data_IF_022896512211
#
_entry.id   IF_022896512211
#
_cell.length_a   1.000
_cell.length_b   1.000
_cell.length_c   1.000
_cell.angle_alpha   90.00
_cell.angle_beta   90.00
_cell.angle_gamma   90.00
#
_symmetry.space_group_name_H-M   'P 1'
#
loop_
_entity.id
_entity.type
_entity.pdbx_description
1 polymer ?
#
# COMPACT_ATOMS: atom_id res chain seq x y z
N UNK A 1 4.89 5.87 -20.80
CA UNK A 1 4.42 6.86 -19.36
C UNK A 1 3.66 5.66 -19.30
N UNK A 2 3.05 5.52 -17.43
CA UNK A 2 1.86 5.10 -17.03
C UNK A 2 0.97 6.00 -16.33
N UNK A 3 0.03 6.25 -16.61
CA UNK A 3 -1.26 6.88 -15.60
C UNK A 3 -1.92 5.69 -14.37
N UNK A 4 -1.71 6.78 -13.13
CA UNK A 4 -2.52 5.97 -12.53
C UNK A 4 -4.40 6.37 -12.08
N UNK A 5 -5.08 5.49 -12.49
CA UNK A 5 -6.76 5.82 -11.91
C UNK A 5 -6.98 5.91 -10.42
N UNK A 6 -7.14 6.80 -9.59
CA UNK A 6 -8.06 6.16 -8.63
C UNK A 6 -9.04 6.64 -8.44
N UNK A 7 -9.90 5.71 -7.35
CA UNK A 7 -11.31 6.21 -7.33
C UNK A 7 -11.49 6.69 -6.17
N UNK A 8 -11.85 7.73 -5.65
CA UNK A 8 -12.19 8.83 -5.06
C UNK A 8 -12.97 8.06 -3.63
N UNK A 9 -14.43 8.10 -4.60
CA UNK A 9 -15.55 6.91 -4.00
C UNK A 9 -15.46 5.48 -4.16
N UNK A 10 -14.99 4.31 -3.50
CA UNK A 10 -14.99 2.94 -4.10
C UNK A 10 -16.34 2.41 -4.44
N UNK A 11 -17.47 3.16 -3.90
CA UNK A 11 -18.82 2.67 -4.28
C UNK A 11 -19.18 3.21 -5.77
N UNK A 12 -18.79 4.22 -6.58
CA UNK A 12 -18.94 4.67 -7.57
C UNK A 12 -17.91 4.66 -8.73
N UNK A 13 -18.38 3.57 -9.78
CA UNK A 13 -17.50 3.14 -11.25
C UNK A 13 -18.28 4.59 -11.88
N UNK A 14 -16.68 5.31 -12.98
CA UNK A 14 -17.34 5.60 -13.45
C UNK A 14 -17.98 5.33 -14.58
N UNK A 15 -18.68 5.87 -15.61
CA UNK A 15 -19.88 5.54 -16.92
C UNK A 15 -18.73 5.42 -17.96
N UNK A 16 -19.15 4.61 -18.77
CA UNK A 16 -18.26 4.19 -19.84
C UNK A 16 -18.28 5.38 -20.83
N UNK A 17 -18.77 6.12 -21.12
CA UNK A 17 -18.51 7.44 -21.53
C UNK A 17 -17.39 7.69 -21.06
N UNK A 18 -17.84 8.23 -19.34
CA UNK A 18 -16.49 9.39 -18.71
C UNK A 18 -15.11 8.32 -18.79
N UNK A 19 -15.01 7.28 -18.55
CA UNK A 19 -14.33 6.53 -18.82
C UNK A 19 -13.37 6.40 -20.41
N UNK A 20 -14.19 6.58 -21.23
CA UNK A 20 -13.40 6.51 -22.52
C UNK A 20 -13.03 8.12 -22.80
N UNK A 21 -13.80 9.26 -22.61
CA UNK A 21 -13.13 10.66 -22.83
C UNK A 21 -11.64 10.61 -22.01
N UNK A 22 -11.70 10.06 -20.49
CA UNK A 22 -10.27 10.19 -19.84
C UNK A 22 -9.38 9.19 -20.12
N UNK A 23 -9.86 8.19 -21.20
CA UNK A 23 -8.49 7.12 -21.74
C UNK A 23 -8.18 8.09 -22.79
N UNK A 24 -8.61 8.89 -23.81
CA UNK A 24 -8.41 9.50 -25.11
C UNK A 24 -7.75 10.91 -24.58
N UNK A 25 -8.19 11.30 -23.50
CA UNK A 25 -7.44 12.40 -23.47
C UNK A 25 -5.98 11.92 -22.50
N UNK A 26 -5.83 10.78 -21.81
CA UNK A 26 -4.52 10.35 -21.38
C UNK A 26 -3.54 9.86 -22.87
N UNK A 27 -4.31 9.33 -23.22
CA UNK A 27 -3.70 8.96 -24.78
C UNK A 27 -2.86 10.38 -25.71
N UNK A 28 -4.07 11.24 -25.57
CA UNK A 28 -3.08 12.23 -26.34
C UNK A 28 -2.27 12.88 -25.70
N UNK A 29 -2.03 12.72 -24.30
CA UNK A 29 -1.28 13.71 -23.31
C UNK A 29 0.21 12.64 -23.15
N UNK A 30 0.22 11.81 -24.34
CA UNK A 30 1.45 10.36 -24.48
C UNK A 30 1.46 9.23 -23.55
N UNK A 31 0.25 9.32 -22.27
CA UNK A 31 0.54 7.78 -21.49
C UNK A 31 0.29 6.56 -22.40
N UNK A 32 1.22 5.27 -22.51
CA UNK A 32 0.95 4.37 -23.07
C UNK A 32 0.15 3.41 -22.52
N UNK A 33 -0.63 3.53 -21.48
CA UNK A 33 -1.26 2.59 -20.22
C UNK A 33 -1.84 3.34 -19.32
N UNK A 34 -3.16 3.11 -19.03
CA UNK A 34 -3.43 3.20 -17.69
C UNK A 34 -3.88 2.14 -16.40
N UNK A 35 -2.71 2.71 -15.14
CA UNK A 35 -3.16 1.21 -14.14
C UNK A 35 -4.20 1.63 -12.82
N UNK A 36 -4.99 0.82 -12.38
CA UNK A 36 -6.15 1.60 -11.32
C UNK A 36 -4.96 1.36 -9.89
N UNK A 37 -5.54 2.03 -9.47
CA UNK A 37 -5.74 1.39 -7.73
C UNK A 37 -6.43 0.01 -7.15
N UNK A 38 -6.08 -0.53 -6.15
CA UNK A 38 -6.32 -2.04 -6.11
C UNK A 38 -8.36 -1.43 -5.84
N UNK A 39 -9.15 -2.21 -6.50
CA UNK A 39 -10.46 -2.12 -6.66
C UNK A 39 -11.16 -3.35 -6.23
N UNK A 40 -12.72 -3.65 -6.09
CA UNK A 40 -12.99 -4.94 -5.51
C UNK A 40 -13.15 -5.80 -6.97
N UNK A 41 -14.07 -7.00 -6.74
CA UNK A 41 -14.26 -7.81 -7.56
C UNK A 41 -15.42 -7.01 -8.40
N UNK A 42 -16.22 -6.64 -8.01
CA UNK A 42 -17.58 -5.78 -8.76
C UNK A 42 -17.02 -5.05 -9.56
N UNK A 43 -16.09 -3.80 -9.19
CA UNK A 43 -15.24 -3.16 -9.55
C UNK A 43 -14.30 -3.45 -10.88
N UNK A 44 -13.68 -4.63 -10.36
CA UNK A 44 -12.96 -5.09 -11.58
C UNK A 44 -13.92 -5.40 -12.76
N UNK A 45 -14.67 -6.31 -12.73
CA UNK A 45 -15.98 -6.79 -13.39
C UNK A 45 -16.52 -5.90 -14.43
N UNK A 46 -16.67 -4.74 -13.87
CA UNK A 46 -17.22 -3.30 -14.45
C UNK A 46 -15.98 -2.80 -15.57
N UNK A 47 -14.86 -2.73 -14.84
CA UNK A 47 -13.71 -1.73 -15.43
C UNK A 47 -13.47 -3.20 -17.02
N UNK A 48 -13.19 -4.68 -16.43
CA UNK A 48 -12.92 -5.77 -17.62
C UNK A 48 -14.03 -5.27 -18.65
N UNK A 49 -15.44 -5.34 -18.21
CA UNK A 49 -16.18 -5.10 -19.61
C UNK A 49 -15.90 -3.65 -20.29
N UNK A 50 -14.95 -2.74 -19.90
CA UNK A 50 -14.28 -1.47 -20.79
C UNK A 50 -12.72 -2.10 -21.24
N UNK A 51 -12.29 -3.11 -21.39
CA UNK A 51 -11.09 -3.59 -22.00
C UNK A 51 -9.64 -3.15 -20.80
N UNK A 52 -10.02 -3.03 -19.59
CA UNK A 52 -8.83 -3.30 -18.17
C UNK A 52 -8.65 -4.93 -18.46
N UNK A 53 -7.71 -5.03 -17.81
CA UNK A 53 -7.06 -6.78 -18.14
C UNK A 53 -6.43 -6.45 -16.64
N UNK A 54 -6.85 -7.42 -15.92
CA UNK A 54 -6.15 -8.31 -14.29
C UNK A 54 -4.64 -8.20 -14.50
N UNK A 55 -4.19 -6.96 -13.56
CA UNK A 55 -2.77 -6.89 -13.71
C UNK A 55 -2.05 -8.12 -12.51
N UNK A 56 -2.62 -7.75 -11.35
CA UNK A 56 -2.63 -8.66 -10.10
C UNK A 56 -4.11 -8.59 -9.08
N UNK A 57 -4.18 -10.08 -8.86
CA UNK A 57 -4.85 -9.72 -7.06
C UNK A 57 -3.90 -9.81 -5.91
N UNK A 58 -4.61 -9.28 -5.04
CA UNK A 58 -4.40 -9.10 -3.64
C UNK A 58 -5.26 -9.48 -2.83
N UNK A 59 -4.88 -10.15 -2.25
CA UNK A 59 -5.58 -10.46 -0.55
C UNK A 59 -5.57 -8.81 0.60
N UNK A 60 -6.89 -9.20 0.91
CA UNK A 60 -7.34 -8.12 1.74
C UNK A 60 -7.57 -8.84 3.08
N UNK A 61 -6.79 -7.98 4.10
CA UNK A 61 -7.07 -8.18 5.49
C UNK A 61 -7.48 -7.34 6.36
N UNK A 62 -8.09 -7.86 7.13
CA UNK A 62 -8.23 -6.72 8.18
C UNK A 62 -8.34 -7.29 9.68
N UNK A 63 -8.05 -6.37 10.59
CA UNK A 63 -8.05 -6.75 11.82
C UNK A 63 -9.06 -5.64 12.91
N UNK A 64 -9.62 -6.17 14.17
CA UNK A 64 -10.26 -5.54 14.74
C UNK A 64 -8.83 -4.99 15.67
N UNK A 65 -9.23 -3.91 16.16
CA UNK A 65 -7.76 -3.12 17.24
C UNK A 65 -9.13 -3.09 18.78
N UNK A 66 -10.02 -3.44 18.88
CA UNK A 66 -10.94 -3.71 19.99
C UNK A 66 -10.22 -4.40 20.45
N UNK A 67 -9.78 -4.75 21.92
CA UNK A 67 -8.89 -5.72 23.18
C UNK A 67 -7.52 -5.91 21.96
N UNK A 68 -7.33 -5.46 20.92
CA UNK A 68 -5.94 -6.04 20.13
C UNK A 68 -5.00 -5.59 21.74
N UNK A 69 -3.69 -6.47 21.76
CA UNK A 69 -2.70 -6.16 21.97
C UNK A 69 -0.81 -6.36 21.05
N UNK A 70 0.01 -5.54 21.21
CA UNK A 70 0.90 -5.90 20.38
C UNK A 70 1.41 -7.14 20.97
N UNK A 71 2.13 -8.10 19.93
CA UNK A 71 2.98 -9.25 20.01
C UNK A 71 3.59 -9.16 20.94
N UNK A 72 3.93 -10.30 22.17
CA UNK A 72 5.52 -9.68 22.85
C UNK A 72 6.56 -10.26 22.35
N UNK A 73 7.40 -9.57 22.96
CA UNK A 73 9.08 -10.07 22.09
C UNK A 73 9.92 -8.32 21.71
N UNK A 74 11.34 -8.65 21.23
CA UNK A 74 11.58 -7.91 21.10
C UNK A 74 10.81 -6.32 20.31
N UNK A 75 10.44 -5.48 19.85
CA UNK A 75 9.85 -4.68 19.61
C UNK A 75 11.05 -3.53 19.28
N UNK A 76 11.42 -3.38 17.89
CA UNK A 76 12.13 -2.24 17.75
C UNK A 76 11.22 -1.14 17.30
N UNK A 77 12.05 0.17 18.35
CA UNK A 77 11.03 1.44 17.96
C UNK A 77 11.25 2.20 16.45
N UNK A 78 10.37 2.39 16.30
CA UNK A 78 10.04 2.99 15.15
C UNK A 78 10.23 4.10 15.50
N UNK A 79 10.76 5.48 14.43
CA UNK A 79 10.89 6.96 14.48
C UNK A 79 10.22 7.46 13.08
N UNK A 80 9.76 8.83 13.48
CA UNK A 80 9.17 9.36 12.44
C UNK A 80 10.27 9.45 11.07
N UNK A 81 9.82 8.88 10.01
CA UNK A 81 10.58 9.41 8.65
C UNK A 81 10.21 10.82 8.26
N UNK A 82 11.61 11.39 8.05
CA UNK A 82 11.52 12.87 8.15
C UNK A 82 11.76 13.21 6.54
N UNK A 83 11.20 14.76 5.79
CA UNK A 83 10.99 14.66 4.60
C UNK A 83 12.59 15.17 3.96
N UNK A 84 13.77 15.20 4.38
CA UNK A 84 14.88 14.99 4.40
C UNK A 84 15.22 13.43 4.05
N UNK A 85 14.87 12.36 4.25
CA UNK A 85 14.78 11.31 3.90
C UNK A 85 14.29 10.46 3.32
N UNK A 86 12.88 10.86 2.42
CA UNK A 86 12.44 10.52 1.72
C UNK A 86 13.08 9.82 0.30
N UNK A 87 14.55 10.17 -0.10
CA UNK A 87 15.01 9.92 -1.11
C UNK A 87 15.56 8.20 -0.90
N UNK A 88 15.74 7.96 0.48
CA UNK A 88 16.35 6.94 1.13
C UNK A 88 15.32 5.88 1.31
N UNK A 89 14.05 6.31 2.01
CA UNK A 89 12.92 5.33 1.48
C UNK A 89 12.59 5.11 0.33
N UNK A 90 12.62 6.06 -1.16
CA UNK A 90 12.66 5.83 -1.99
C UNK A 90 13.70 4.39 -2.48
N UNK A 91 14.80 4.48 -2.26
CA UNK A 91 15.89 3.76 -1.89
C UNK A 91 15.29 1.92 -1.79
N UNK A 92 14.95 1.96 -0.85
CA UNK A 92 14.64 0.76 0.44
C UNK A 92 12.96 0.25 -0.02
N UNK A 93 12.54 1.50 -0.77
CA UNK A 93 11.15 0.72 -1.45
C UNK A 93 11.54 0.05 -2.90
N UNK A 94 12.11 1.02 -3.33
CA UNK A 94 13.02 -0.28 -5.06
C UNK A 94 13.81 -1.33 -4.90
N UNK A 95 14.43 -1.39 -3.61
CA UNK A 95 14.93 -2.55 -3.12
C UNK A 95 14.11 -3.70 -2.93
N UNK A 96 12.96 -3.31 -1.88
CA UNK A 96 11.55 -4.13 -1.41
C UNK A 96 11.00 -4.63 -2.50
N UNK A 97 10.98 -3.51 -3.92
CA UNK A 97 9.69 -4.16 -4.49
C UNK A 97 10.25 -4.05 -5.97
N UNK A 98 9.56 -4.97 -7.11
CA UNK A 98 9.95 -4.89 -8.17
C UNK A 98 9.76 -3.49 -9.16
N UNK A 99 10.30 -3.13 -9.91
CA UNK A 99 10.34 -1.64 -10.53
C UNK A 99 9.09 -1.57 -11.03
N UNK A 100 8.55 -2.35 -11.40
CA UNK A 100 6.48 -2.02 -11.65
C UNK A 100 5.91 -1.69 -10.43
N UNK A 101 6.70 -2.00 -9.20
CA UNK A 101 5.42 -1.62 -8.25
C UNK A 101 6.26 -0.47 -6.89
N UNK A 102 7.79 -0.45 -7.55
CA UNK A 102 8.17 0.23 -6.16
C UNK A 102 8.15 2.10 -6.40
N UNK A 103 7.90 2.72 -5.72
CA UNK A 103 7.31 4.15 -5.84
C UNK A 103 8.92 5.26 -5.06
N UNK A 104 8.55 6.56 -5.99
CA UNK A 104 9.68 7.01 -5.83
C UNK A 104 9.24 8.12 -4.44
N UNK A 105 10.12 9.20 -4.12
CA UNK A 105 9.64 9.98 -3.21
C UNK A 105 8.49 11.01 -3.71
N UNK A 106 7.87 11.14 -4.54
CA UNK A 106 6.96 11.71 -4.99
C UNK A 106 5.71 11.00 -4.71
N UNK A 107 5.47 9.20 -4.98
CA UNK A 107 4.78 8.26 -4.79
C UNK A 107 5.05 8.14 -3.30
N UNK A 108 6.00 8.25 -2.61
CA UNK A 108 5.62 8.27 -1.04
C UNK A 108 4.72 9.42 -0.53
N UNK A 109 4.98 10.49 -0.99
CA UNK A 109 4.18 11.90 -0.34
C UNK A 109 2.84 11.50 -0.94
N UNK A 110 2.26 10.82 -2.32
CA UNK A 110 1.28 10.85 -2.23
C UNK A 110 0.31 9.29 -1.65
N UNK A 111 1.02 8.56 -1.32
CA UNK A 111 0.51 7.77 -0.37
C UNK A 111 0.05 8.60 0.62
N UNK A 112 1.16 9.19 1.57
CA UNK A 112 0.74 9.78 2.81
C UNK A 112 -0.37 10.66 2.49
N UNK A 113 -0.83 11.42 1.60
CA UNK A 113 -1.53 12.41 0.84
C UNK A 113 -3.11 11.67 0.60
N UNK A 114 -3.04 10.35 0.53
CA UNK A 114 -4.33 9.45 0.03
C UNK A 114 -5.33 9.20 1.32
N UNK A 115 -5.05 9.84 2.66
CA UNK A 115 -5.86 10.03 3.58
C UNK A 115 -6.12 10.78 4.07
N UNK A 116 -6.74 11.38 4.69
CA UNK A 116 -7.08 13.01 6.11
C UNK A 116 -6.28 12.95 7.09
N UNK A 117 -5.44 11.46 7.42
CA UNK A 117 -4.56 11.89 8.32
C UNK A 117 -3.64 10.57 8.11
N UNK A 118 -2.17 10.67 8.44
CA UNK A 118 -1.34 10.18 8.12
C UNK A 118 -0.49 9.94 9.00
N UNK A 119 0.78 8.77 9.31
CA UNK A 119 1.79 8.69 9.50
C UNK A 119 2.83 7.90 9.05
N UNK A 120 3.87 8.66 8.56
CA UNK A 120 4.92 7.76 8.17
C UNK A 120 5.89 7.85 8.89
N UNK A 121 7.25 6.56 9.38
CA UNK A 121 7.88 6.00 9.68
C UNK A 121 8.85 4.88 9.33
N UNK A 122 10.22 4.93 10.30
CA UNK A 122 11.06 4.33 9.75
C UNK A 122 11.53 3.73 10.76
N UNK A 123 12.78 2.51 10.37
CA UNK A 123 13.54 2.27 11.34
C UNK A 123 15.01 2.47 10.94
N UNK A 124 16.22 2.49 11.75
CA UNK A 124 17.51 2.85 10.61
C UNK A 124 18.44 1.33 10.91
N UNK A 125 18.72 1.27 9.52
CA UNK A 125 19.79 -0.25 9.44
C UNK A 125 21.18 0.06 10.37
N UNK A 126 21.65 0.73 11.17
CA UNK A 126 22.82 0.41 11.71
C UNK A 126 22.90 -0.56 12.84
N UNK A 127 21.77 -0.53 12.97
CA UNK A 127 21.51 -2.07 14.02
C UNK A 127 21.93 -3.23 13.42
N UNK A 128 21.47 -3.29 11.90
CA UNK A 128 21.74 -4.19 11.08
C UNK A 128 23.04 -4.55 10.19
N UNK A 129 23.87 -3.21 10.41
CA UNK A 129 24.96 -3.06 10.03
C UNK A 129 24.80 -2.54 8.26
N UNK A 130 23.52 -2.25 8.14
CA UNK A 130 23.67 -1.60 7.33
C UNK A 130 23.35 0.15 7.01
N UNK A 131 23.29 0.62 6.19
CA UNK A 131 23.37 2.21 5.92
C UNK A 131 22.46 2.68 5.58
N UNK A 132 22.13 3.64 6.45
CA UNK A 132 20.97 4.35 5.79
C UNK A 132 19.17 3.82 6.61
N UNK A 133 18.29 3.83 6.29
CA UNK A 133 16.90 3.12 6.69
C UNK A 133 16.85 0.92 6.08
N UNK A 134 16.62 0.75 7.41
CA UNK A 134 16.53 -0.70 7.38
C UNK A 134 14.93 -0.84 7.01
N UNK A 135 14.06 -0.38 6.93
CA UNK A 135 12.75 -0.30 6.49
C UNK A 135 11.74 1.00 6.49
N UNK A 136 10.18 1.24 5.78
CA UNK A 136 9.48 2.42 6.54
C UNK A 136 8.13 1.95 6.59
N UNK A 137 7.14 2.66 7.02
CA UNK A 137 5.41 2.11 7.04
C UNK A 137 4.89 3.73 6.79
N UNK A 138 4.07 3.47 5.79
CA UNK A 138 2.91 4.52 5.46
C UNK A 138 1.77 4.55 6.31
N UNK A 139 1.38 4.65 6.96
CA UNK A 139 -0.13 4.64 8.09
C UNK A 139 -1.34 5.65 7.94
N UNK A 140 -2.43 5.25 7.33
CA UNK A 140 -3.10 6.10 7.68
C UNK A 140 -4.33 6.01 8.03
N UNK A 141 -5.24 6.81 8.04
CA UNK A 141 -6.77 6.88 8.76
C UNK A 141 -7.85 7.81 7.82
N UNK A 142 -8.87 6.94 7.42
CA UNK A 142 -10.45 7.65 7.46
C UNK A 142 -11.41 7.07 8.44
N UNK A 143 -11.82 7.73 8.86
CA UNK A 143 -13.23 7.28 10.07
C UNK A 143 -12.73 6.73 10.75
N UNK A 144 -13.00 5.65 11.08
CA UNK A 144 -13.01 4.58 12.14
C UNK A 144 -12.07 3.87 11.48
N UNK A 145 -11.52 3.48 10.47
CA UNK A 145 -10.30 3.15 10.03
C UNK A 145 -9.05 2.91 9.79
N UNK A 146 -8.17 2.48 10.31
CA UNK A 146 -6.74 2.70 10.05
C UNK A 146 -6.30 1.60 8.46
N UNK A 147 -4.98 2.07 7.80
CA UNK A 147 -4.79 1.55 6.68
C UNK A 147 -3.20 1.81 6.58
N UNK A 148 -2.92 0.54 6.51
CA UNK A 148 -1.37 0.05 6.71
C UNK A 148 -0.77 0.48 4.98
N UNK A 149 -0.75 1.59 4.83
CA UNK A 149 -0.63 1.75 3.28
C UNK A 149 0.51 1.46 2.04
N UNK A 150 1.26 1.71 3.32
CA UNK A 150 2.87 0.75 2.47
C UNK A 150 3.09 0.43 3.27
N UNK A 151 4.31 -0.69 3.45
CA UNK A 151 5.28 -1.10 4.18
C UNK A 151 6.61 -1.91 3.01
N UNK A 152 7.40 -1.36 3.29
CA UNK A 152 8.93 -1.81 2.80
C UNK A 152 10.15 -1.90 3.96
N UNK A 153 10.58 -3.09 3.15
CA UNK A 153 11.76 -3.40 4.56
C UNK A 153 12.65 -4.01 3.13
N UNK A 154 13.70 -3.44 3.68
CA UNK A 154 15.63 -3.55 3.15
C UNK A 154 16.05 -5.12 2.97
N UNK A 155 15.80 -5.57 1.69
CA UNK A 155 15.90 -6.74 1.71
C UNK A 155 17.60 -7.54 2.76
N UNK A 156 18.28 -6.94 3.02
CA UNK A 156 19.60 -6.47 3.78
C UNK A 156 18.75 -6.83 5.27
N UNK A 157 17.92 -6.13 5.46
CA UNK A 157 17.35 -6.42 6.64
C UNK A 157 15.94 -7.00 7.12
N UNK A 158 15.93 -7.66 6.19
CA UNK A 158 14.82 -8.62 6.71
C UNK A 158 15.21 -9.64 7.45
N UNK A 159 14.26 -10.25 8.10
CA UNK A 159 14.21 -11.18 9.23
C UNK A 159 14.92 -10.88 10.21
N UNK A 160 15.15 -9.80 10.56
CA UNK A 160 15.67 -8.80 11.71
C UNK A 160 14.38 -8.30 12.52
N UNK A 161 13.49 -8.82 12.22
CA UNK A 161 12.00 -7.83 13.15
C UNK A 161 11.39 -6.55 12.59
N UNK A 162 12.32 -6.05 11.71
CA UNK A 162 11.85 -4.55 11.08
C UNK A 162 10.47 -4.84 10.65
N UNK A 163 9.90 -5.97 9.54
CA UNK A 163 8.92 -5.87 9.33
C UNK A 163 7.32 -5.59 10.27
N UNK A 164 7.78 -6.94 11.28
CA UNK A 164 7.07 -6.93 12.67
C UNK A 164 6.67 -5.72 13.62
N UNK A 165 7.80 -4.66 13.40
CA UNK A 165 7.94 -3.92 14.61
C UNK A 165 7.57 -2.30 13.65
N UNK A 166 7.46 -2.20 12.42
CA UNK A 166 6.58 -1.29 11.74
C UNK A 166 5.31 -1.66 12.08
N UNK A 167 4.97 -2.87 11.86
CA UNK A 167 3.44 -2.75 11.23
C UNK A 167 3.00 -2.84 12.69
N UNK A 168 3.69 -3.33 13.82
CA UNK A 168 2.99 -3.62 15.65
C UNK A 168 2.70 -1.25 16.19
N UNK A 169 3.98 -0.74 15.48
CA UNK A 169 4.04 0.44 15.67
C UNK A 169 3.07 1.31 14.72
N UNK A 170 2.23 0.92 13.56
CA UNK A 170 1.01 1.53 12.91
C UNK A 170 0.07 1.15 13.48
N UNK A 171 -0.29 -0.18 14.03
CA UNK A 171 -1.54 -0.41 14.98
C UNK A 171 -1.71 0.12 16.72
N UNK A 172 -0.22 0.10 16.73
CA UNK A 172 0.20 1.10 17.77
C UNK A 172 -0.70 2.55 18.11
N UNK A 173 -0.33 3.23 16.50
CA UNK A 173 -0.97 4.63 16.59
C UNK A 173 -2.12 4.81 16.26
N UNK A 174 -2.28 3.35 15.41
CA UNK A 174 -4.39 3.64 15.26
C UNK A 174 -5.33 3.28 15.95
N UNK A 175 -4.53 2.33 17.43
CA UNK A 175 -5.21 2.57 18.82
C UNK A 175 -5.35 3.56 19.71
N UNK A 176 -3.80 4.78 19.48
CA UNK A 176 -4.03 5.74 20.12
C UNK A 176 -4.76 6.76 19.31
N UNK A 177 -5.52 6.44 18.56
CA UNK A 177 -6.41 7.35 17.88
C UNK A 177 -7.70 7.21 17.71
N UNK A 178 -8.07 5.83 18.32
CA UNK A 178 -9.44 4.71 18.54
C UNK A 178 -10.10 4.29 17.91
N UNK A 179 -9.25 4.22 16.38
CA UNK A 179 -9.76 3.21 15.28
C UNK A 179 -9.97 2.14 15.87
N UNK A 180 -11.31 1.44 15.21
CA UNK A 180 -11.81 0.02 15.38
C UNK A 180 -11.07 -1.05 14.81
N UNK A 181 -10.28 -0.52 13.42
CA UNK A 181 -10.65 -1.63 12.13
C UNK A 181 -9.05 -1.50 11.95
N UNK A 182 -8.10 -1.86 11.46
CA UNK A 182 -7.12 -1.46 11.07
C UNK A 182 -7.10 -2.75 9.63
N UNK A 183 -6.95 -2.51 8.38
CA UNK A 183 -6.89 -3.01 7.25
C UNK A 183 -5.67 -3.00 6.36
N UNK A 184 -5.18 -3.93 5.46
CA UNK A 184 -3.43 -3.92 4.72
C UNK A 184 -4.44 -5.00 3.36
N UNK A 185 -3.58 -4.61 2.18
CA UNK A 185 -3.63 -5.62 1.23
C UNK A 185 -2.24 -5.78 1.30
N UNK A 186 -2.12 -6.74 0.01
CA UNK A 186 -0.63 -7.71 -0.02
C UNK A 186 -1.02 -8.62 -1.47
N UNK A 187 -0.15 -8.43 -2.53
CA UNK A 187 -0.46 -9.50 -3.30
C UNK A 187 -0.32 -11.37 -2.77
N UNK A 188 -1.24 -11.72 -3.82
CA UNK A 188 -1.41 -13.20 -3.47
C UNK A 188 -0.02 -14.32 -3.15
N UNK A 189 0.71 -14.02 -3.62
CA UNK A 189 2.21 -14.92 -4.02
C UNK A 189 3.18 -13.68 -3.01
N UNK A 190 2.81 -12.74 -2.31
CA UNK A 190 3.62 -12.30 -1.42
C UNK A 190 3.47 -13.04 0.46
N UNK A 191 3.56 -14.50 0.55
CA UNK A 191 3.56 -15.50 1.42
C UNK A 191 4.52 -14.75 2.96
N UNK A 192 5.26 -14.04 2.48
CA UNK A 192 6.68 -12.94 3.56
C UNK A 192 5.18 -12.35 4.14
N UNK A 193 4.86 -11.22 3.48
CA UNK A 193 3.71 -10.40 4.32
C UNK A 193 2.29 -11.15 4.51
N UNK A 194 1.93 -11.66 3.87
CA UNK A 194 0.85 -12.64 4.61
C UNK A 194 0.96 -13.28 5.95
N UNK A 195 2.14 -13.76 6.42
CA UNK A 195 2.45 -14.81 7.34
C UNK A 195 2.46 -13.52 8.42
N UNK A 196 3.59 -12.39 8.21
CA UNK A 196 3.79 -11.13 8.75
C UNK A 196 2.47 -11.01 9.38
N UNK A 197 1.02 -10.29 8.40
CA UNK A 197 0.24 -10.02 8.96
C UNK A 197 -0.84 -10.75 9.55
N UNK A 198 -0.68 -12.38 9.36
CA UNK A 198 -0.95 -12.87 10.28
C UNK A 198 -0.92 -13.08 11.33
N UNK A 199 0.49 -13.22 11.34
CA UNK A 199 0.75 -12.95 13.22
C UNK A 199 0.64 -11.98 14.47
N UNK A 200 0.79 -10.84 13.20
CA UNK A 200 -0.25 -9.58 14.11
C UNK A 200 -1.66 -9.79 14.33
N UNK A 201 -1.84 -10.68 13.98
CA UNK A 201 -3.89 -10.79 14.27
C UNK A 201 -4.75 -10.60 13.21
N UNK A 202 -4.21 -10.28 11.77
CA UNK A 202 -4.40 -9.76 10.43
C UNK A 202 -5.69 -11.51 10.51
N UNK A 203 -6.65 -11.20 9.54
CA UNK A 203 -7.54 -12.28 9.24
C UNK A 203 -7.64 -12.13 7.68
N UNK A 204 -7.25 -12.90 6.57
CA UNK A 204 -7.86 -12.42 5.00
C UNK A 204 -9.28 -12.86 5.38
N UNK A 205 -9.49 -11.59 4.64
CA UNK A 205 -11.01 -11.71 4.01
C UNK A 205 -11.50 -12.51 2.65
N UNK A 206 -12.29 -12.88 3.03
CA UNK A 206 -12.96 -13.93 1.64
C UNK A 206 -12.80 -13.25 0.07
N UNK A 207 -12.90 -12.18 0.02
CA UNK A 207 -13.13 -11.15 -1.34
C UNK A 207 -11.58 -10.65 -1.51
N UNK A 208 -11.39 -10.85 -2.68
CA UNK A 208 -10.06 -10.31 -3.08
C UNK A 208 -10.24 -8.81 -3.78
N UNK A 209 -9.26 -8.44 -4.00
CA UNK A 209 -8.70 -6.99 -4.61
C UNK A 209 -8.27 -7.16 -5.82
N UNK A 210 -8.24 -6.49 -7.22
CA UNK A 210 -7.59 -6.67 -8.13
C UNK A 210 -7.08 -5.40 -8.61
N UNK A 211 -5.86 -5.26 -9.21
CA UNK A 211 -5.11 -4.14 -9.72
C UNK A 211 -5.00 -4.22 -10.81
N UNK A 212 -5.98 -3.58 -12.00
CA UNK A 212 -6.36 -3.87 -13.11
C UNK A 212 -5.43 -2.89 -14.02
N UNK A 213 -4.94 -2.90 -15.65
CA UNK A 213 -4.23 -2.06 -16.14
C UNK A 213 -4.92 -2.21 -17.34
N UNK A 214 -5.17 -1.06 -18.51
CA UNK A 214 -5.42 -0.91 -20.16
C UNK A 214 -4.32 0.22 -20.61
N UNK A 215 -3.65 -1.26 -21.97
CA UNK A 215 -3.06 -0.10 -23.13
C UNK A 215 -3.92 0.70 -23.60
N UNK A 216 -3.14 1.97 -24.09
CA UNK A 216 -4.59 3.18 -24.51
C UNK A 216 -3.71 2.73 -26.23
N UNK A 217 -2.86 2.16 -26.92
CA UNK A 217 -2.55 1.84 -28.05
C UNK A 217 -4.02 1.52 -29.00
N UNK A 218 -5.02 0.82 -28.06
CA UNK A 218 -6.03 0.28 -28.88
C UNK A 218 -7.52 1.14 -28.45
N UNK A 219 -7.68 2.42 -27.66
CA UNK A 219 -8.33 3.46 -28.05
C UNK A 219 -8.80 4.48 -28.86
#
# INVERSE_FOLDING_TARGET
MVAQLTFIDHGVVPTSTALRVWLCELRARGFASVRTGAVTEAGADVLGRQGFEILQRLHLLDLSLIGWQPPQGDHIRGRRLRVRELAQAAEVDRAAFTDRWAIDERGITETCEATPAHRAHTVDGERFGHDGLAGYAITGRADHTGYLQRLAVDPDCRRGGVGLSLTTDSLIWMRRRRLTRAVVNTHTDNDGALALYQRVGFRVLPHQLAVLVRRLDDV
#
